data_IF_528318011172
#
_entry.id   IF_528318011172
#
_cell.length_a   1.000
_cell.length_b   1.000
_cell.length_c   1.000
_cell.angle_alpha   90.00
_cell.angle_beta   90.00
_cell.angle_gamma   90.00
#
_symmetry.space_group_name_H-M   'P 1'
#
loop_
_entity.id
_entity.type
_entity.pdbx_description
1 polymer ?
#
# COMPACT_ATOMS: atom_id res chain seq x y z
N UNK A 1 -13.83 -30.99 3.82
CA UNK A 1 -14.24 -29.98 4.07
C UNK A 1 -12.96 -29.38 5.30
N UNK A 2 -12.51 -28.07 4.45
CA UNK A 2 -11.68 -27.60 5.69
C UNK A 2 -12.41 -26.04 5.94
N UNK A 3 -11.66 -26.06 7.20
CA UNK A 3 -12.72 -25.01 8.34
C UNK A 3 -12.50 -23.64 7.51
N UNK A 4 -13.36 -22.81 7.62
CA UNK A 4 -13.06 -21.62 7.33
C UNK A 4 -12.78 -20.62 8.95
N UNK A 5 -12.16 -20.11 9.13
CA UNK A 5 -11.58 -20.02 10.63
C UNK A 5 -10.24 -19.50 10.67
N UNK A 6 -9.47 -19.59 10.04
CA UNK A 6 -7.78 -19.46 10.07
C UNK A 6 -7.17 -18.27 9.51
N UNK A 7 -7.29 -16.99 9.26
CA UNK A 7 -6.49 -16.20 8.81
C UNK A 7 -4.87 -16.79 9.57
N UNK A 8 -4.16 -17.48 8.96
CA UNK A 8 -2.73 -17.09 9.03
C UNK A 8 -2.15 -16.31 8.70
N UNK A 9 -2.03 -15.37 10.29
CA UNK A 9 -1.08 -14.70 10.45
C UNK A 9 -0.10 -14.53 10.56
N UNK A 10 0.58 -14.49 9.52
CA UNK A 10 1.97 -14.35 9.14
C UNK A 10 2.44 -13.37 10.17
N UNK A 11 3.71 -13.12 10.68
CA UNK A 11 4.18 -12.37 12.40
C UNK A 11 4.59 -11.38 11.03
N UNK A 12 4.30 -10.01 11.30
CA UNK A 12 5.12 -8.97 10.18
C UNK A 12 6.55 -8.92 10.62
N UNK A 13 7.22 -9.67 11.68
CA UNK A 13 8.72 -9.44 12.13
C UNK A 13 9.06 -10.61 11.06
N UNK A 14 8.46 -11.53 10.94
CA UNK A 14 8.71 -12.63 9.89
C UNK A 14 8.59 -12.37 8.37
N UNK A 15 8.04 -11.41 7.88
CA UNK A 15 7.88 -10.88 6.45
C UNK A 15 8.99 -9.69 6.73
N UNK A 16 9.30 -8.90 7.96
CA UNK A 16 10.73 -7.59 7.58
C UNK A 16 11.82 -8.54 7.55
N UNK A 17 11.64 -9.88 8.14
CA UNK A 17 12.81 -10.37 7.86
C UNK A 17 13.29 -11.42 6.54
N UNK A 18 12.31 -11.52 6.25
CA UNK A 18 12.22 -12.27 4.67
C UNK A 18 12.56 -11.35 3.94
N UNK A 19 12.42 -9.67 4.07
CA UNK A 19 12.49 -8.96 3.17
C UNK A 19 13.81 -8.20 3.62
N UNK A 20 14.57 -8.66 5.22
CA UNK A 20 15.93 -7.90 5.05
C UNK A 20 16.98 -9.19 4.42
N UNK A 21 16.78 -10.31 4.30
CA UNK A 21 17.35 -11.50 3.96
C UNK A 21 17.49 -11.70 2.53
N UNK A 22 16.29 -11.28 1.60
CA UNK A 22 16.19 -10.78 0.53
C UNK A 22 17.37 -10.50 -0.61
N UNK A 23 18.26 -11.14 -1.27
CA UNK A 23 19.49 -9.93 -2.14
C UNK A 23 18.05 -9.78 -3.15
N UNK A 24 18.97 -8.69 -3.20
CA UNK A 24 18.71 -7.66 -4.62
C UNK A 24 17.89 -8.56 -5.67
N UNK A 25 16.57 -7.73 -5.12
CA UNK A 25 15.51 -8.65 -6.26
C UNK A 25 15.30 -8.07 -7.72
N UNK A 26 15.82 -8.36 -8.33
CA UNK A 26 16.03 -7.92 -9.75
C UNK A 26 14.21 -7.25 -10.52
N UNK A 27 13.31 -7.77 -10.25
CA UNK A 27 12.18 -7.33 -10.78
C UNK A 27 11.02 -7.98 -9.39
N UNK A 28 10.67 -7.04 -8.32
CA UNK A 28 9.83 -7.09 -7.10
C UNK A 28 8.53 -7.28 -7.45
N UNK A 29 7.81 -7.87 -7.33
CA UNK A 29 6.18 -8.02 -7.85
C UNK A 29 5.70 -7.07 -6.72
N UNK A 30 5.56 -6.07 -6.90
CA UNK A 30 4.64 -4.82 -5.83
C UNK A 30 3.51 -5.15 -5.84
N UNK A 31 2.57 -5.89 -4.58
CA UNK A 31 1.02 -5.49 -4.70
C UNK A 31 0.58 -4.84 -3.61
N UNK A 32 -0.38 -3.86 -4.18
CA UNK A 32 -0.50 -2.74 -3.19
C UNK A 32 -2.09 -3.08 -2.62
N UNK A 33 -2.97 -2.56 -1.96
CA UNK A 33 -3.98 -2.17 -1.39
C UNK A 33 -4.12 -0.94 -0.55
N UNK A 34 -5.42 -1.19 -0.35
CA UNK A 34 -6.19 0.26 -0.01
C UNK A 34 -7.09 -0.22 1.48
N UNK A 35 -6.70 1.04 2.65
CA UNK A 35 -7.21 0.57 4.02
C UNK A 35 -7.84 2.29 4.42
N UNK A 36 -8.93 2.61 4.50
CA UNK A 36 -9.70 4.08 5.18
C UNK A 36 -10.42 4.06 6.19
N UNK A 37 -10.08 4.16 7.39
CA UNK A 37 -11.18 3.99 8.48
C UNK A 37 -11.40 5.43 8.65
N UNK A 38 -11.11 6.19 7.75
CA UNK A 38 -12.24 7.80 8.56
C UNK A 38 -13.47 7.98 8.48
N UNK A 39 -14.30 8.33 9.45
CA UNK A 39 -15.66 8.19 9.35
C UNK A 39 -16.62 9.16 8.91
N UNK A 40 -15.45 9.75 8.71
CA UNK A 40 -15.90 11.72 7.72
C UNK A 40 -15.51 11.53 6.33
N UNK A 41 -14.77 10.95 5.63
CA UNK A 41 -14.89 10.89 4.40
C UNK A 41 -13.21 12.10 3.84
N UNK A 42 -12.77 12.35 5.47
CA UNK A 42 -11.63 13.14 5.03
C UNK A 42 -10.14 12.61 5.25
N UNK A 43 -10.01 11.47 4.45
CA UNK A 43 -9.02 10.65 4.46
C UNK A 43 -8.99 10.39 3.09
N UNK A 44 -8.11 10.96 2.09
CA UNK A 44 -7.85 10.96 0.84
C UNK A 44 -7.06 10.06 0.67
N UNK A 45 -7.00 8.95 -0.20
CA UNK A 45 -5.65 7.91 -0.86
C UNK A 45 -5.96 7.71 -2.20
N UNK A 46 -4.71 8.13 -3.02
CA UNK A 46 -4.53 7.89 -4.37
C UNK A 46 -3.58 7.07 -4.74
N UNK A 47 -3.87 6.05 -5.39
CA UNK A 47 -2.86 5.13 -5.66
C UNK A 47 -3.11 5.40 -7.70
N UNK A 48 -1.79 5.10 -7.93
CA UNK A 48 -1.91 5.31 -9.58
C UNK A 48 -0.54 4.41 -10.08
N UNK A 49 -0.67 3.27 -10.27
CA UNK A 49 0.32 2.16 -10.77
C UNK A 49 0.40 2.37 -12.53
N UNK A 50 1.46 2.01 -12.47
CA UNK A 50 1.89 1.30 -14.33
C UNK A 50 2.19 3.09 -14.95
N UNK A 51 2.23 4.36 -14.14
CA UNK A 51 2.95 5.03 -14.68
C UNK A 51 4.56 5.32 -15.82
N UNK A 52 4.38 5.92 -16.85
CA UNK A 52 5.52 5.94 -17.71
C UNK A 52 6.46 7.69 -18.21
N UNK A 53 7.57 7.38 -17.25
CA UNK A 53 7.87 8.74 -17.39
C UNK A 53 8.45 9.22 -18.40
N UNK A 54 8.30 8.55 -20.15
CA UNK A 54 8.93 8.38 -21.28
C UNK A 54 7.74 7.58 -22.07
N UNK A 55 6.73 8.50 -23.09
CA UNK A 55 5.92 7.96 -23.70
C UNK A 55 6.30 6.62 -24.60
N UNK A 56 5.70 5.27 -24.24
CA UNK A 56 6.18 3.97 -24.95
C UNK A 56 7.44 3.19 -24.12
N UNK A 57 8.18 3.87 -23.80
CA UNK A 57 8.88 3.10 -22.63
C UNK A 57 8.52 2.47 -21.48
N UNK A 58 8.73 1.42 -21.62
CA UNK A 58 8.14 0.26 -20.66
C UNK A 58 9.08 0.06 -19.29
N UNK A 59 10.45 0.49 -19.64
CA UNK A 59 11.44 0.13 -18.50
C UNK A 59 11.41 1.43 -17.57
N UNK A 60 10.68 2.19 -17.70
CA UNK A 60 10.66 3.33 -16.96
C UNK A 60 9.38 3.75 -16.03
N UNK A 61 8.78 2.63 -15.96
CA UNK A 61 7.47 2.68 -15.11
C UNK A 61 7.80 2.84 -13.71
N UNK A 62 6.65 3.75 -13.39
CA UNK A 62 6.57 4.02 -12.28
C UNK A 62 4.98 3.55 -11.18
N UNK A 63 5.41 4.01 -10.03
CA UNK A 63 3.86 4.30 -9.64
C UNK A 63 4.00 5.07 -8.55
N UNK A 64 2.75 5.90 -8.14
CA UNK A 64 2.63 6.59 -7.34
C UNK A 64 1.30 6.59 -6.50
N UNK A 65 1.94 6.71 -5.51
CA UNK A 65 1.17 6.73 -3.91
C UNK A 65 1.24 7.98 -2.72
N UNK A 66 -0.45 8.50 -3.03
CA UNK A 66 -0.60 9.69 -2.32
C UNK A 66 -1.46 9.35 -1.09
N UNK A 67 -1.20 9.79 0.11
CA UNK A 67 -2.13 9.68 1.49
C UNK A 67 -2.27 10.85 1.94
N UNK A 68 -3.56 11.81 1.97
CA UNK A 68 -3.42 12.97 2.84
C UNK A 68 -4.55 12.63 3.63
N UNK A 69 -3.93 12.79 5.18
CA UNK A 69 -4.56 12.55 6.14
C UNK A 69 -5.20 14.14 6.58
N UNK A 70 -6.35 14.06 6.99
CA UNK A 70 -7.18 15.33 7.91
C UNK A 70 -7.50 14.98 9.37
N UNK A 71 -6.61 16.29 10.06
CA UNK A 71 -6.14 15.94 11.18
C UNK A 71 -7.86 15.88 11.91
N UNK A 72 -7.80 14.96 12.83
CA UNK A 72 -9.31 14.89 13.39
C UNK A 72 -9.77 16.14 14.25
N UNK A 73 -8.70 16.95 14.49
CA UNK A 73 -8.92 18.26 15.53
C UNK A 73 -9.43 19.41 14.98
N UNK A 74 -9.89 19.18 13.50
CA UNK A 74 -10.12 20.70 12.78
C UNK A 74 -11.81 20.39 12.35
N UNK A 75 -12.16 19.06 13.37
CA UNK A 75 -13.31 18.97 12.83
C UNK A 75 -14.44 19.44 14.42
N UNK A 76 -13.78 19.91 15.75
CA UNK A 76 -14.85 20.16 16.52
C UNK A 76 -14.76 21.88 17.04
N UNK A 77 -15.09 22.44 15.57
CA UNK A 77 -15.77 24.05 15.80
C UNK A 77 -16.31 24.12 14.66
N UNK A 78 -17.99 23.56 15.04
CA UNK A 78 -18.67 24.70 14.03
C UNK A 78 -20.01 24.02 15.00
#
# INVERSE_FOLDING_TARGET
>A
MVSKGEHQTVPLSLLLKHESENEKIDNPKLSHGEHGQSKKGEDFMMVKTHCHRVLADGVTTFSVYGCMLLNPHSSQST
#
